data_IF_651710536474
#
_entry.id   IF_651710536474
#
_cell.length_a   1.000
_cell.length_b   1.000
_cell.length_c   1.000
_cell.angle_alpha   90.00
_cell.angle_beta   90.00
_cell.angle_gamma   90.00
#
_symmetry.space_group_name_H-M   'P 1'
#
loop_
_entity.id
_entity.type
_entity.pdbx_description
1 polymer ?
#
# COMPACT_ATOMS: atom_id res chain seq x y z
N UNK A 1 17.06 -46.51 -11.50
CA UNK A 1 15.66 -45.43 -11.99
C UNK A 1 15.51 -44.47 -10.53
N UNK A 2 15.83 -43.61 -10.12
CA UNK A 2 15.51 -43.17 -8.69
C UNK A 2 13.78 -42.08 -8.99
N UNK A 3 13.32 -42.60 -8.65
CA UNK A 3 11.83 -41.66 -8.51
C UNK A 3 12.02 -40.61 -7.67
N UNK A 4 11.40 -39.31 -7.83
CA UNK A 4 11.78 -37.86 -6.59
C UNK A 4 10.66 -38.44 -5.95
N UNK A 5 11.21 -38.25 -4.78
CA UNK A 5 10.21 -38.26 -3.94
C UNK A 5 9.05 -37.34 -3.64
N UNK A 6 7.86 -37.19 -4.24
CA UNK A 6 6.80 -35.86 -3.59
C UNK A 6 6.85 -35.19 -2.81
N UNK A 7 7.85 -34.51 -2.71
CA UNK A 7 7.87 -33.49 -1.31
C UNK A 7 6.73 -32.85 -1.14
N UNK A 8 6.01 -33.06 -0.03
CA UNK A 8 4.39 -32.59 -0.02
C UNK A 8 5.22 -31.29 0.03
N UNK A 9 3.96 -30.26 -0.83
CA UNK A 9 3.89 -28.85 -0.90
C UNK A 9 2.90 -28.39 0.61
N UNK A 10 3.69 -28.06 1.31
CA UNK A 10 3.24 -27.40 2.85
C UNK A 10 2.08 -26.44 2.43
N UNK A 11 1.07 -26.32 2.80
CA UNK A 11 0.29 -25.29 2.08
C UNK A 11 0.51 -24.41 2.92
N UNK A 12 0.89 -23.40 1.51
CA UNK A 12 1.42 -21.79 1.83
C UNK A 12 -0.07 -20.91 2.30
N UNK A 13 -1.22 -21.97 2.83
CA UNK A 13 -2.22 -20.11 3.03
C UNK A 13 -2.31 -20.65 5.02
N UNK A 14 -1.60 -21.71 5.79
CA UNK A 14 -2.25 -21.44 6.54
C UNK A 14 -1.11 -20.31 7.68
N UNK A 15 0.11 -19.65 7.34
CA UNK A 15 0.55 -18.53 7.39
C UNK A 15 0.52 -17.59 7.20
N UNK A 16 -0.33 -17.37 5.92
CA UNK A 16 -0.99 -16.21 5.57
C UNK A 16 -2.16 -15.33 6.50
N UNK A 17 -3.31 -16.48 6.98
CA UNK A 17 -4.24 -16.51 7.59
C UNK A 17 -3.68 -15.87 9.04
N UNK A 18 -2.12 -15.85 9.54
CA UNK A 18 -1.80 -15.59 10.96
C UNK A 18 -1.54 -14.14 10.81
N UNK A 19 -1.06 -13.47 9.88
CA UNK A 19 -0.46 -11.98 9.88
C UNK A 19 -1.69 -11.51 9.18
N UNK A 20 -2.66 -11.71 8.45
CA UNK A 20 -4.07 -10.90 8.37
C UNK A 20 -4.82 -10.90 9.55
N UNK A 21 -4.49 -11.83 10.74
CA UNK A 21 -5.16 -11.97 11.96
C UNK A 21 -5.79 -10.88 12.55
N UNK A 22 -5.52 -9.49 12.36
CA UNK A 22 -5.83 -8.10 12.99
C UNK A 22 -6.81 -7.14 12.27
N UNK A 23 -7.36 -7.26 11.29
CA UNK A 23 -8.07 -6.55 10.20
C UNK A 23 -10.26 -6.93 10.50
N UNK A 24 -10.07 -6.25 11.09
CA UNK A 24 -11.83 -6.30 12.30
C UNK A 24 -12.47 -6.11 10.84
N UNK A 25 -13.99 -6.46 10.76
CA UNK A 25 -15.13 -6.12 9.88
C UNK A 25 -15.12 -4.99 9.76
N UNK A 26 -15.36 -4.42 10.52
CA UNK A 26 -15.19 -2.94 11.16
C UNK A 26 -14.36 -1.63 10.38
N UNK A 27 -12.44 -2.13 10.43
CA UNK A 27 -11.76 -1.32 9.79
C UNK A 27 -11.92 -1.74 8.42
N UNK A 28 -12.39 -2.83 7.39
CA UNK A 28 -12.43 -2.88 5.97
C UNK A 28 -13.87 -2.02 5.93
N UNK A 29 -15.03 -2.08 5.99
CA UNK A 29 -16.16 -1.22 6.35
C UNK A 29 -16.12 -0.17 6.27
N UNK A 30 -15.16 0.71 6.99
CA UNK A 30 -14.49 1.95 7.57
C UNK A 30 -13.85 2.54 6.11
N UNK A 31 -12.51 1.58 5.88
CA UNK A 31 -11.79 1.98 4.56
C UNK A 31 -12.87 1.95 3.52
N UNK A 32 -13.86 1.35 3.24
CA UNK A 32 -14.50 1.38 1.80
C UNK A 32 -15.52 2.55 2.11
N UNK A 33 -15.50 2.91 2.70
CA UNK A 33 -16.89 3.95 3.51
C UNK A 33 -16.18 5.38 2.92
N UNK A 34 -14.90 5.41 4.06
CA UNK A 34 -13.87 6.09 3.18
C UNK A 34 -13.33 6.44 2.17
N UNK A 35 -13.53 5.61 1.04
CA UNK A 35 -13.05 5.47 0.02
C UNK A 35 -14.34 5.84 -1.02
N UNK A 36 -15.38 5.57 -0.54
CA UNK A 36 -16.71 6.16 -1.37
C UNK A 36 -17.09 7.38 -1.29
N UNK A 37 -16.94 7.70 0.06
CA UNK A 37 -16.93 9.29 0.63
C UNK A 37 -15.96 10.40 -0.19
N UNK A 38 -14.76 10.16 -0.21
CA UNK A 38 -13.22 10.70 -0.94
C UNK A 38 -13.90 10.88 -2.76
N UNK A 39 -13.87 9.88 -2.81
CA UNK A 39 -14.30 9.63 -4.65
C UNK A 39 -15.50 10.52 -4.85
N UNK A 40 -16.74 10.32 -4.15
CA UNK A 40 -17.79 11.27 -4.55
C UNK A 40 -17.52 12.86 -4.29
N UNK A 41 -17.00 12.72 -3.24
CA UNK A 41 -16.34 14.54 -3.57
C UNK A 41 -15.58 14.52 -3.96
N UNK A 42 -14.40 14.11 -4.18
CA UNK A 42 -13.26 14.44 -5.87
C UNK A 42 -14.13 14.78 -6.90
N UNK A 43 -15.10 13.22 -7.33
CA UNK A 43 -15.88 12.75 -8.64
C UNK A 43 -16.75 14.20 -8.55
N UNK A 44 -17.46 14.38 -7.70
CA UNK A 44 -18.45 15.58 -8.07
C UNK A 44 -18.15 17.55 -8.65
N UNK A 45 -16.44 17.32 -7.94
CA UNK A 45 -15.82 18.41 -8.48
C UNK A 45 -15.39 18.06 -9.75
N UNK A 46 -14.79 17.29 -9.77
CA UNK A 46 -14.06 17.13 -11.47
C UNK A 46 -15.97 17.18 -12.78
N UNK A 47 -16.89 16.69 -12.15
CA UNK A 47 -17.78 16.51 -13.10
C UNK A 47 -18.21 18.15 -13.07
N UNK A 48 -17.84 18.70 -12.11
CA UNK A 48 -18.82 20.34 -11.97
C UNK A 48 -17.93 21.37 -12.68
N UNK A 49 -16.63 20.50 -12.93
CA UNK A 49 -16.10 21.57 -13.50
C UNK A 49 -16.19 21.22 -15.23
N UNK A 50 -15.85 19.87 -15.35
CA UNK A 50 -16.26 19.90 -17.02
C UNK A 50 -17.28 20.98 -17.89
N UNK A 51 -18.68 20.78 -16.74
CA UNK A 51 -20.21 21.54 -16.76
C UNK A 51 -20.03 22.76 -17.03
N UNK A 52 -19.02 23.83 -16.51
CA UNK A 52 -18.81 24.58 -16.25
C UNK A 52 -18.41 25.74 -17.01
N UNK A 53 -17.56 25.12 -17.67
CA UNK A 53 -17.06 25.72 -19.09
C UNK A 53 -17.72 25.94 -20.22
N UNK A 54 -18.56 26.98 -20.88
CA UNK A 54 -19.16 26.92 -22.46
C UNK A 54 -17.80 26.63 -23.45
N UNK A 55 -18.65 26.27 -24.19
CA UNK A 55 -17.57 26.06 -25.73
C UNK A 55 -16.90 27.05 -26.10
N UNK A 56 -17.30 28.40 -26.34
CA UNK A 56 -17.01 29.58 -26.34
C UNK A 56 -15.84 29.88 -25.45
N UNK A 57 -15.98 29.54 -24.53
CA UNK A 57 -14.94 29.76 -23.31
C UNK A 57 -13.62 29.12 -24.02
N UNK A 58 -13.26 27.91 -24.59
CA UNK A 58 -12.66 26.76 -24.36
C UNK A 58 -11.82 27.26 -25.98
N UNK A 59 -13.22 28.46 -26.96
CA UNK A 59 -12.54 28.28 -28.52
C UNK A 59 -11.60 29.80 -28.15
N UNK A 60 -12.07 30.99 -27.51
CA UNK A 60 -11.03 32.02 -26.90
C UNK A 60 -10.15 31.44 -26.37
N UNK A 61 -9.82 30.63 -25.61
CA UNK A 61 -8.42 30.08 -25.02
C UNK A 61 -7.66 29.35 -25.91
N UNK A 62 -8.16 28.56 -26.52
CA UNK A 62 -7.36 28.22 -27.68
C UNK A 62 -6.63 29.15 -28.92
N UNK A 63 -8.00 30.31 -29.25
CA UNK A 63 -7.23 31.70 -29.63
C UNK A 63 -6.13 31.96 -29.48
N UNK A 64 -6.30 32.63 -27.83
CA UNK A 64 -5.44 33.04 -27.29
C UNK A 64 -4.11 32.23 -26.93
N UNK A 65 -4.10 31.04 -26.74
CA UNK A 65 -3.01 30.10 -26.82
C UNK A 65 -2.23 29.93 -28.16
N UNK A 66 -2.91 30.12 -29.29
CA UNK A 66 -2.16 30.19 -30.45
C UNK A 66 -2.13 31.57 -30.84
N UNK A 67 -2.46 32.35 -30.45
CA UNK A 67 -1.46 33.88 -31.05
C UNK A 67 0.16 33.91 -30.22
N UNK A 68 -0.20 33.14 -28.46
CA UNK A 68 0.67 33.20 -27.49
C UNK A 68 1.96 32.78 -28.56
N UNK A 69 1.78 31.48 -28.70
CA UNK A 69 2.67 30.31 -28.91
C UNK A 69 3.13 30.22 -30.32
N UNK A 70 2.16 30.08 -31.21
CA UNK A 70 2.83 30.14 -32.87
C UNK A 70 2.76 31.46 -33.59
N UNK A 71 3.91 31.85 -34.45
CA UNK A 71 4.40 33.07 -34.62
C UNK A 71 3.67 32.85 -36.16
N UNK A 72 2.58 31.86 -37.19
CA UNK A 72 2.58 31.60 -38.28
C UNK A 72 1.35 32.10 -37.70
N UNK A 73 0.33 31.50 -36.68
CA UNK A 73 -0.94 32.36 -36.47
C UNK A 73 -0.88 33.31 -36.35
N UNK A 74 -0.28 33.47 -35.40
CA UNK A 74 0.19 35.80 -35.69
C UNK A 74 -0.26 36.53 -37.01
N UNK A 75 0.98 35.67 -37.75
CA UNK A 75 0.54 36.18 -39.12
C UNK A 75 -0.33 36.22 -39.84
N UNK A 76 -1.35 35.09 -39.60
CA UNK A 76 -2.64 35.07 -40.01
C UNK A 76 -3.48 35.28 -39.84
N UNK A 77 -3.52 36.05 -38.61
CA UNK A 77 -4.28 36.79 -37.59
C UNK A 77 -4.49 37.86 -38.03
N UNK A 78 -3.13 38.80 -38.37
CA UNK A 78 -2.64 39.88 -38.79
C UNK A 78 -3.64 40.19 -40.41
N UNK A 79 -3.17 39.20 -40.96
CA UNK A 79 -3.48 39.34 -42.19
C UNK A 79 -4.79 39.62 -42.70
N UNK A 80 -5.68 38.94 -42.12
CA UNK A 80 -6.98 38.54 -41.56
C UNK A 80 -7.67 39.87 -41.14
N UNK A 81 -7.37 40.60 -40.28
CA UNK A 81 -7.69 41.53 -39.64
C UNK A 81 -7.35 43.23 -40.73
N UNK A 82 -6.60 43.08 -41.27
CA UNK A 82 -5.88 43.38 -42.45
C UNK A 82 -6.83 43.73 -43.51
N UNK A 83 -7.37 42.41 -44.02
CA UNK A 83 -8.07 41.94 -45.19
C UNK A 83 -9.38 42.49 -44.62
N UNK A 84 -9.93 42.13 -43.82
CA UNK A 84 -11.57 42.35 -43.65
C UNK A 84 -11.89 44.10 -43.48
N UNK A 85 -10.93 44.74 -43.25
CA UNK A 85 -10.94 46.28 -43.28
C UNK A 85 -11.55 46.59 -41.90
N UNK A 86 -11.42 45.63 -40.81
CA UNK A 86 -12.19 45.90 -39.65
C UNK A 86 -11.96 47.28 -39.64
N UNK A 87 -13.06 48.26 -39.22
CA UNK A 87 -13.07 49.57 -38.77
C UNK A 87 -13.34 49.11 -37.32
N UNK A 88 -12.62 48.46 -36.71
CA UNK A 88 -12.49 48.39 -34.89
C UNK A 88 -12.14 49.16 -35.16
N UNK A 89 -13.12 49.81 -34.56
CA UNK A 89 -12.87 51.41 -33.59
C UNK A 89 -12.39 50.71 -32.14
N UNK A 90 -11.36 50.32 -32.65
CA UNK A 90 -10.52 50.47 -30.92
C UNK A 90 -10.31 51.63 -29.90
N UNK A 91 -11.36 50.91 -28.92
CA UNK A 91 -12.18 52.17 -28.36
C UNK A 91 -10.81 53.13 -27.83
N UNK A 92 -11.13 54.61 -28.60
CA UNK A 92 -10.44 55.88 -28.73
C UNK A 92 -9.64 56.07 -27.84
N UNK A 93 -10.08 55.65 -26.74
CA UNK A 93 -8.99 55.82 -25.15
C UNK A 93 -7.70 54.80 -25.28
N UNK A 94 -7.85 53.80 -26.18
CA UNK A 94 -6.76 53.24 -26.28
C UNK A 94 -6.12 53.01 -27.71
N UNK A 95 -6.46 53.71 -28.48
CA UNK A 95 -5.91 53.83 -29.74
C UNK A 95 -4.32 54.43 -29.83
N UNK A 96 -4.55 55.23 -28.73
CA UNK A 96 -3.27 56.15 -29.06
C UNK A 96 -2.46 55.38 -28.10
N UNK A 97 -2.74 54.21 -27.33
CA UNK A 97 -1.15 53.47 -26.34
C UNK A 97 -1.29 51.76 -27.21
N UNK A 98 -2.33 51.50 -27.47
CA UNK A 98 -2.39 50.06 -27.88
C UNK A 98 -2.29 49.92 -29.29
N UNK A 99 -1.24 49.66 -30.24
CA UNK A 99 -1.41 49.36 -31.65
C UNK A 99 -0.93 47.79 -31.40
N UNK A 100 -2.26 46.84 -32.13
CA UNK A 100 -2.19 45.31 -31.76
C UNK A 100 -0.96 45.06 -32.89
N UNK A 101 -1.21 46.11 -34.00
CA UNK A 101 -0.35 45.27 -35.44
C UNK A 101 1.13 45.38 -35.09
N UNK A 102 1.36 46.23 -34.00
CA UNK A 102 2.65 46.78 -33.60
C UNK A 102 3.44 45.61 -33.14
N UNK A 103 2.21 44.96 -32.07
CA UNK A 103 2.62 44.29 -30.78
C UNK A 103 3.03 42.77 -31.56
N UNK A 104 1.97 42.46 -32.46
CA UNK A 104 2.38 41.14 -33.33
C UNK A 104 3.27 41.34 -33.82
N UNK A 105 3.65 42.38 -34.39
CA UNK A 105 5.50 42.36 -35.19
C UNK A 105 6.49 42.37 -34.50
N UNK A 106 6.14 42.77 -33.01
CA UNK A 106 7.35 43.08 -32.19
C UNK A 106 7.39 41.57 -31.64
N UNK A 107 6.60 40.89 -31.38
CA UNK A 107 6.45 39.77 -30.80
C UNK A 107 7.28 38.77 -31.51
N UNK A 108 7.44 38.63 -32.89
CA UNK A 108 7.83 38.03 -34.12
C UNK A 108 9.50 38.40 -33.40
N UNK A 109 10.09 38.80 -32.83
CA UNK A 109 11.84 38.89 -32.43
C UNK A 109 11.90 38.97 -31.16
N UNK A 110 10.96 37.98 -30.28
CA UNK A 110 11.18 38.21 -29.17
C UNK A 110 11.29 36.10 -28.98
N UNK A 111 12.75 36.10 -28.82
CA UNK A 111 13.26 34.95 -27.95
C UNK A 111 12.69 34.86 -26.63
N UNK A 112 12.66 33.10 -26.85
CA UNK A 112 11.24 32.26 -25.84
C UNK A 112 11.84 32.68 -24.10
N UNK A 113 12.76 33.67 -23.63
CA UNK A 113 13.21 33.60 -22.35
C UNK A 113 13.60 35.04 -21.37
N UNK A 114 13.08 36.13 -21.94
CA UNK A 114 12.84 37.21 -21.55
C UNK A 114 11.16 37.84 -21.29
N UNK A 115 10.52 37.58 -20.70
CA UNK A 115 9.50 37.31 -20.76
C UNK A 115 8.50 38.18 -19.97
N UNK A 116 8.21 39.05 -19.00
CA UNK A 116 7.60 39.88 -18.86
C UNK A 116 6.80 40.74 -19.20
N UNK A 117 7.08 41.72 -20.26
CA UNK A 117 6.70 42.74 -20.63
C UNK A 117 5.75 42.67 -21.72
N UNK A 118 6.89 42.02 -22.81
CA UNK A 118 6.50 41.43 -23.97
C UNK A 118 5.28 40.33 -24.04
N UNK A 119 5.18 39.27 -23.01
CA UNK A 119 3.99 38.64 -22.65
C UNK A 119 2.82 39.35 -22.16
N UNK A 120 3.05 40.19 -21.18
CA UNK A 120 1.91 41.49 -21.17
C UNK A 120 1.08 41.94 -22.61
N UNK A 121 1.94 42.52 -23.30
CA UNK A 121 1.42 43.22 -24.51
C UNK A 121 0.92 42.02 -25.71
N UNK A 122 1.51 40.99 -25.66
CA UNK A 122 0.60 39.06 -26.65
C UNK A 122 -0.48 38.95 -25.96
N UNK A 123 -0.53 38.82 -24.65
CA UNK A 123 -1.57 38.48 -23.86
C UNK A 123 -3.07 39.80 -24.17
N UNK A 124 -2.41 40.77 -23.99
CA UNK A 124 -3.47 41.91 -23.95
C UNK A 124 -3.88 41.92 -26.03
N UNK A 125 -3.53 41.79 -26.46
CA UNK A 125 -3.37 41.55 -28.09
C UNK A 125 -4.57 40.56 -28.57
N UNK A 126 -3.71 39.32 -27.76
CA UNK A 126 -4.64 38.15 -28.02
C UNK A 126 -6.14 38.10 -26.94
N UNK A 127 -6.32 39.03 -25.94
CA UNK A 127 -7.91 39.59 -25.67
C UNK A 127 -8.82 39.97 -26.32
N UNK A 128 -8.01 41.29 -27.07
CA UNK A 128 -8.33 41.53 -28.20
C UNK A 128 -8.72 41.19 -29.69
N UNK A 129 -7.84 40.58 -29.89
CA UNK A 129 -7.75 39.62 -31.44
C UNK A 129 -9.43 38.93 -30.85
N UNK A 130 -9.87 38.05 -30.04
CA UNK A 130 -10.52 37.00 -29.31
C UNK A 130 -11.53 38.28 -29.43
N UNK A 131 -12.12 39.10 -29.43
CA UNK A 131 -13.46 39.92 -29.62
C UNK A 131 -13.78 40.15 -30.84
N UNK A 132 -12.94 39.99 -31.89
CA UNK A 132 -13.03 40.93 -33.26
C UNK A 132 -12.54 39.53 -34.18
N UNK A 133 -11.75 38.47 -33.88
CA UNK A 133 -11.50 38.05 -35.02
C UNK A 133 -12.44 36.78 -34.87
N UNK A 134 -13.32 36.10 -36.32
CA UNK A 134 -14.02 35.51 -36.49
C UNK A 134 -13.20 33.63 -36.09
N UNK A 135 -14.07 33.41 -34.84
CA UNK A 135 -13.14 32.04 -34.45
C UNK A 135 -13.56 30.70 -35.37
N UNK A 136 -14.12 30.64 -36.51
CA UNK A 136 -14.48 29.92 -37.98
C UNK A 136 -12.81 29.86 -38.64
N UNK A 137 -12.31 31.12 -38.13
CA UNK A 137 -11.32 30.84 -39.48
C UNK A 137 -10.11 30.30 -38.58
N UNK A 138 -10.05 30.00 -37.20
CA UNK A 138 -9.13 30.17 -36.14
C UNK A 138 -9.13 27.75 -36.82
N UNK A 139 -10.32 27.34 -36.71
CA UNK A 139 -10.79 26.11 -37.12
C UNK A 139 -10.17 25.54 -38.30
N UNK A 140 -10.10 26.80 -39.04
CA UNK A 140 -9.78 26.50 -40.96
C UNK A 140 -7.83 26.18 -41.11
N UNK A 141 -7.56 27.34 -39.50
CA UNK A 141 -5.91 27.07 -39.74
C UNK A 141 -5.77 26.00 -38.97
N UNK A 142 -5.64 25.44 -38.00
CA UNK A 142 -5.49 24.05 -36.57
C UNK A 142 -6.12 22.97 -37.38
N UNK A 143 -6.85 23.33 -37.97
CA UNK A 143 -8.11 21.81 -37.97
C UNK A 143 -8.85 21.04 -36.48
N UNK A 144 -8.34 20.06 -36.61
CA UNK A 144 -8.71 19.35 -35.19
C UNK A 144 -8.13 19.50 -34.23
N UNK A 145 -6.81 20.02 -34.24
CA UNK A 145 -5.63 20.07 -33.38
C UNK A 145 -5.66 21.24 -32.30
N UNK A 146 -6.64 21.46 -31.73
CA UNK A 146 -6.99 22.60 -30.69
C UNK A 146 -6.41 21.92 -29.35
N UNK A 147 -5.64 22.28 -29.00
CA UNK A 147 -4.36 22.46 -27.62
C UNK A 147 -4.99 22.20 -26.71
N UNK A 148 -5.37 23.35 -26.27
CA UNK A 148 -6.18 23.95 -25.14
C UNK A 148 -7.19 22.44 -24.32
N UNK A 149 -8.05 22.60 -25.48
CA UNK A 149 -9.45 21.50 -25.31
C UNK A 149 -9.22 20.34 -25.82
N UNK A 150 -7.80 19.90 -26.02
CA UNK A 150 -7.19 18.35 -26.44
C UNK A 150 -6.47 17.43 -24.95
N UNK A 151 -5.69 19.20 -24.66
CA UNK A 151 -5.23 18.57 -22.79
C UNK A 151 -6.78 18.04 -22.12
N UNK A 152 -7.37 19.35 -21.77
CA UNK A 152 -8.50 19.17 -21.36
C UNK A 152 -9.40 18.05 -21.13
N UNK A 153 -9.31 17.44 -22.62
CA UNK A 153 -10.12 16.27 -23.10
C UNK A 153 -9.66 15.34 -22.18
N UNK A 154 -7.85 15.18 -22.97
CA UNK A 154 -6.70 13.97 -22.40
C UNK A 154 -6.77 13.80 -20.89
N UNK A 155 -6.87 14.85 -19.84
CA UNK A 155 -6.83 14.80 -18.77
C UNK A 155 -8.19 14.37 -17.95
N UNK A 156 -8.85 15.21 -18.62
CA UNK A 156 -10.06 15.37 -17.69
C UNK A 156 -11.21 14.46 -17.61
N UNK A 157 -11.22 13.60 -18.93
CA UNK A 157 -12.18 12.35 -19.36
C UNK A 157 -11.48 11.27 -18.66
N UNK A 158 -10.56 11.23 -18.62
CA UNK A 158 -10.01 9.56 -18.06
C UNK A 158 -9.66 10.16 -15.97
N UNK A 159 -9.98 11.29 -16.09
CA UNK A 159 -9.80 11.92 -14.54
C UNK A 159 -11.11 11.23 -14.25
N UNK A 160 -12.43 11.65 -14.81
CA UNK A 160 -13.68 11.58 -14.51
C UNK A 160 -13.78 9.59 -14.14
N UNK A 161 -13.12 9.14 -15.57
CA UNK A 161 -13.54 7.70 -15.59
C UNK A 161 -12.76 7.31 -14.55
N UNK A 162 -11.54 7.49 -14.26
CA UNK A 162 -10.97 6.66 -12.72
C UNK A 162 -11.51 7.26 -11.39
N UNK A 163 -12.29 8.21 -11.26
CA UNK A 163 -12.88 8.54 -10.00
C UNK A 163 -14.04 7.72 -10.11
N UNK A 164 -15.12 7.82 -11.00
CA UNK A 164 -16.27 7.05 -10.96
C UNK A 164 -15.51 5.62 -10.89
N UNK A 165 -14.72 5.03 -11.22
CA UNK A 165 -14.26 3.27 -11.29
C UNK A 165 -14.41 3.20 -9.59
N UNK A 166 -13.58 4.02 -8.92
CA UNK A 166 -13.06 3.97 -7.95
C UNK A 166 -14.74 4.46 -6.78
N UNK A 167 -15.59 5.04 -7.33
CA UNK A 167 -16.65 5.26 -6.50
C UNK A 167 -17.37 4.10 -6.26
N UNK A 168 -17.86 3.25 -7.87
CA UNK A 168 -18.17 2.71 -8.09
C UNK A 168 -18.05 1.16 -7.81
N UNK A 169 -16.47 0.93 -7.76
CA UNK A 169 -15.73 -0.29 -6.79
C UNK A 169 -16.04 -0.02 -5.63
N UNK A 170 -15.90 1.00 -4.69
CA UNK A 170 -16.46 1.00 -3.64
C UNK A 170 -17.79 0.27 -3.11
N UNK A 171 -18.47 0.97 -3.68
CA UNK A 171 -20.04 0.76 -3.73
C UNK A 171 -20.33 -0.86 -3.64
N UNK A 172 -19.83 -0.91 -5.05
CA UNK A 172 -19.99 -2.88 -5.42
C UNK A 172 -19.11 -3.46 -3.85
N UNK A 173 -17.71 -3.31 -3.53
CA UNK A 173 -17.28 -3.64 -2.57
C UNK A 173 -18.12 -3.74 -1.48
N UNK A 174 -18.61 -2.92 -1.01
CA UNK A 174 -19.13 -2.79 0.50
C UNK A 174 -20.59 -2.89 0.21
N UNK A 175 -20.97 -3.08 -0.87
CA UNK A 175 -22.15 -4.01 -0.86
C UNK A 175 -22.34 -5.77 -0.54
N UNK A 176 -20.97 -5.95 -1.60
CA UNK A 176 -20.55 -7.45 -1.53
C UNK A 176 -19.91 -7.89 -0.24
N UNK A 177 -19.05 -6.96 0.88
CA UNK A 177 -19.15 -6.91 2.34
C UNK A 177 -20.07 -7.26 2.89
N UNK A 178 -20.93 -6.26 3.02
CA UNK A 178 -22.65 -6.22 3.31
C UNK A 178 -23.52 -7.49 3.65
N UNK A 179 -23.50 -7.83 2.30
CA UNK A 179 -24.74 -9.21 1.93
C UNK A 179 -23.43 -10.85 2.34
N UNK A 180 -21.81 -10.57 2.51
CA UNK A 180 -21.43 -12.04 2.90
C UNK A 180 -21.52 -12.03 4.33
N UNK A 181 -21.27 -13.44 4.52
CA UNK A 181 -21.78 -13.71 5.96
C UNK A 181 -20.35 -13.57 7.05
N UNK A 182 -19.22 -12.16 6.44
CA UNK A 182 -18.09 -11.85 7.03
C UNK A 182 -18.31 -11.08 8.38
N UNK A 183 -19.42 -10.87 9.27
CA UNK A 183 -19.75 -10.07 10.37
C UNK A 183 -19.50 -10.81 11.38
N UNK A 184 -20.24 -12.33 10.45
CA UNK A 184 -20.12 -13.32 11.65
C UNK A 184 -19.19 -15.01 11.52
N UNK A 185 -18.70 -14.67 10.77
CA UNK A 185 -17.91 -16.08 10.35
C UNK A 185 -16.25 -15.50 9.89
N UNK A 186 -15.56 -14.97 10.93
CA UNK A 186 -13.73 -14.96 10.19
C UNK A 186 -13.36 -16.11 9.32
N UNK A 187 -13.81 -16.77 9.01
CA UNK A 187 -12.91 -17.61 7.94
C UNK A 187 -13.90 -17.43 6.55
N UNK A 188 -14.77 -16.45 6.49
CA UNK A 188 -15.52 -15.57 5.61
C UNK A 188 -14.82 -14.69 5.41
N UNK A 189 -14.44 -13.59 6.38
CA UNK A 189 -13.71 -12.67 6.31
C UNK A 189 -12.36 -12.84 6.16
N UNK A 190 -11.62 -13.60 6.54
CA UNK A 190 -10.37 -14.12 5.78
C UNK A 190 -10.63 -14.48 4.64
N UNK A 191 -11.47 -15.58 3.62
CA UNK A 191 -11.67 -15.61 2.10
C UNK A 191 -12.31 -14.07 1.55
N UNK A 192 -12.81 -13.40 2.20
CA UNK A 192 -12.91 -11.90 1.48
C UNK A 192 -12.12 -11.07 1.01
N UNK A 193 -11.38 -10.88 2.46
CA UNK A 193 -9.77 -10.44 2.33
C UNK A 193 -9.11 -10.64 1.34
N UNK A 194 -8.97 -11.68 0.68
CA UNK A 194 -7.83 -12.56 -0.18
C UNK A 194 -8.58 -11.88 -1.09
N UNK A 195 -9.31 -11.36 -1.70
CA UNK A 195 -9.95 -11.20 -2.92
C UNK A 195 -10.22 -9.39 -2.74
N UNK A 196 -10.64 -9.21 -1.90
CA UNK A 196 -11.32 -8.01 -1.63
C UNK A 196 -9.90 -6.73 -1.50
N UNK A 197 -8.96 -6.74 -0.54
CA UNK A 197 -7.65 -5.98 -0.02
C UNK A 197 -7.74 -6.08 -1.47
N UNK A 198 -7.06 -6.65 -2.79
CA UNK A 198 -6.27 -6.30 -3.80
C UNK A 198 -7.04 -5.32 -4.90
N UNK A 199 -8.91 -5.64 -4.61
CA UNK A 199 -9.62 -4.83 -5.35
C UNK A 199 -9.52 -3.66 -4.71
N UNK A 200 -9.82 -2.94 -3.38
CA UNK A 200 -9.12 -2.29 -2.47
C UNK A 200 -8.07 -1.08 -3.08
N UNK A 201 -6.87 -2.07 -3.26
CA UNK A 201 -5.81 -1.14 -3.33
C UNK A 201 -6.02 -0.88 -4.91
N UNK A 202 -6.96 -1.39 -5.92
CA UNK A 202 -6.89 -0.89 -7.00
C UNK A 202 -7.94 -0.01 -7.40
N UNK A 203 -9.01 -0.06 -6.47
CA UNK A 203 -9.58 1.32 -6.75
C UNK A 203 -9.19 2.38 -5.64
N UNK A 204 -8.18 2.27 -4.92
CA UNK A 204 -7.33 3.61 -4.34
C UNK A 204 -6.01 4.16 -5.83
N UNK A 205 -5.50 3.36 -6.36
CA UNK A 205 -4.86 3.11 -7.16
C UNK A 205 -5.61 4.22 -8.52
N UNK A 206 -6.73 4.01 -8.67
CA UNK A 206 -7.81 4.61 -9.43
C UNK A 206 -7.96 6.24 -9.16
N UNK A 207 -8.55 6.39 -7.89
CA UNK A 207 -9.05 7.34 -7.09
C UNK A 207 -7.08 8.16 -7.20
N UNK A 208 -6.35 8.09 -6.93
CA UNK A 208 -5.43 8.47 -7.30
C UNK A 208 -4.61 9.25 -8.63
N UNK A 209 -4.43 8.50 -9.46
CA UNK A 209 -4.29 8.41 -10.75
C UNK A 209 -5.71 9.33 -11.37
N UNK A 210 -6.55 9.43 -10.78
CA UNK A 210 -8.17 10.24 -11.30
C UNK A 210 -8.33 12.07 -10.45
N UNK A 211 -7.62 11.84 -9.60
CA UNK A 211 -7.05 13.08 -8.60
C UNK A 211 -6.07 13.62 -9.63
N UNK A 212 -4.71 12.84 -9.80
CA UNK A 212 -3.90 13.54 -10.30
C UNK A 212 -3.80 14.27 -11.81
N UNK A 213 -4.94 13.67 -12.74
CA UNK A 213 -5.35 14.21 -13.97
C UNK A 213 -6.56 15.06 -13.47
N UNK A 214 -7.46 15.20 -12.33
CA UNK A 214 -8.32 15.99 -12.12
C UNK A 214 -7.73 17.67 -11.81
N UNK A 215 -6.61 17.41 -11.07
CA UNK A 215 -5.99 18.53 -10.70
C UNK A 215 -5.26 19.22 -12.35
N UNK A 216 -5.08 18.28 -12.95
CA UNK A 216 -4.18 18.79 -14.16
C UNK A 216 -5.37 19.12 -15.36
N UNK A 217 -6.72 18.83 -15.07
CA UNK A 217 -7.32 19.74 -15.86
C UNK A 217 -7.71 21.25 -15.31
N UNK A 218 -7.91 20.86 -14.11
CA UNK A 218 -8.24 21.94 -13.01
C UNK A 218 -7.88 23.51 -13.47
N UNK A 219 -6.06 23.04 -13.37
CA UNK A 219 -4.54 24.07 -14.09
C UNK A 219 -5.14 24.07 -15.24
N UNK A 220 -5.36 23.40 -16.45
CA UNK A 220 -5.92 24.27 -17.78
C UNK A 220 -7.21 24.97 -17.71
N UNK A 221 -8.03 24.72 -16.56
CA UNK A 221 -9.26 25.57 -16.74
C UNK A 221 -9.31 26.97 -16.10
N UNK A 222 -8.14 27.02 -15.23
CA UNK A 222 -7.51 28.05 -14.45
C UNK A 222 -6.88 28.96 -15.80
N UNK A 223 -6.29 28.19 -16.06
CA UNK A 223 -5.69 28.75 -17.91
C UNK A 223 -6.10 29.44 -18.75
N UNK A 224 -7.74 28.84 -18.81
CA UNK A 224 -8.58 29.25 -19.72
C UNK A 224 -9.02 30.32 -19.18
N UNK A 225 -9.94 30.59 -18.48
CA UNK A 225 -10.51 31.37 -17.47
C UNK A 225 -9.34 32.52 -16.97
N UNK A 226 -8.17 32.67 -16.30
CA UNK A 226 -7.36 33.50 -15.61
C UNK A 226 -5.96 33.62 -16.49
N UNK A 227 -5.75 33.95 -17.95
CA UNK A 227 -4.42 34.03 -18.81
C UNK A 227 -3.18 34.56 -18.30
N UNK A 228 -3.84 35.83 -17.78
CA UNK A 228 -2.79 36.71 -16.72
C UNK A 228 -2.29 36.07 -15.77
N UNK A 229 -2.47 35.40 -15.04
CA UNK A 229 -2.02 34.62 -13.51
C UNK A 229 -0.84 33.64 -14.15
N UNK A 230 -0.97 33.74 -15.64
CA UNK A 230 0.68 32.50 -16.19
C UNK A 230 1.96 32.75 -15.59
N UNK A 231 2.50 33.67 -14.80
CA UNK A 231 3.36 33.83 -14.42
C UNK A 231 3.74 32.97 -13.17
N UNK A 232 2.51 33.10 -12.57
CA UNK A 232 2.24 32.53 -10.82
C UNK A 232 1.77 31.29 -11.06
N UNK A 233 1.09 30.74 -12.23
CA UNK A 233 0.66 29.17 -12.83
C UNK A 233 1.82 28.55 -13.32
N UNK A 234 2.75 28.92 -13.79
CA UNK A 234 3.89 28.43 -14.55
C UNK A 234 4.78 27.87 -13.19
N UNK A 235 4.60 28.63 -11.92
CA UNK A 235 5.41 28.00 -10.63
C UNK A 235 4.65 27.15 -10.14
N UNK A 236 2.97 27.03 -10.15
CA UNK A 236 2.45 26.31 -9.34
C UNK A 236 2.43 24.71 -10.55
N UNK A 237 2.56 25.22 -11.82
CA UNK A 237 1.71 24.19 -12.62
C UNK A 237 3.51 23.14 -12.52
N UNK A 238 4.67 23.78 -12.31
CA UNK A 238 6.12 22.87 -12.43
C UNK A 238 6.18 22.59 -10.80
N UNK A 239 5.74 23.57 -10.10
CA UNK A 239 4.75 22.38 -8.46
C UNK A 239 4.38 20.70 -8.85
N UNK A 240 3.49 21.07 -8.96
CA UNK A 240 2.39 20.32 -9.99
C UNK A 240 3.20 18.67 -10.67
N UNK A 241 3.63 19.51 -11.34
CA UNK A 241 5.12 18.45 -12.18
C UNK A 241 6.12 17.49 -11.31
N UNK A 242 6.61 18.09 -10.62
CA UNK A 242 7.59 17.70 -9.65
C UNK A 242 6.92 16.90 -8.13
N UNK A 243 5.45 17.62 -7.88
CA UNK A 243 5.08 16.97 -6.49
C UNK A 243 4.39 15.20 -7.19
N UNK A 244 3.36 15.59 -8.18
CA UNK A 244 3.42 14.30 -8.67
C UNK A 244 3.96 12.87 -8.95
N UNK A 245 5.03 13.35 -9.41
CA UNK A 245 6.10 12.04 -9.19
C UNK A 245 6.99 12.15 -8.48
N UNK A 246 7.12 13.23 -7.58
CA UNK A 246 7.63 12.90 -6.00
C UNK A 246 6.35 11.75 -5.01
N UNK A 247 5.57 12.00 -5.23
CA UNK A 247 4.15 11.30 -4.55
C UNK A 247 3.90 10.41 -5.10
N UNK A 248 4.35 10.12 -6.09
CA UNK A 248 4.00 8.66 -6.95
C UNK A 248 4.79 7.93 -6.21
N UNK A 249 5.95 8.41 -6.46
CA UNK A 249 7.31 7.45 -6.01
C UNK A 249 7.34 7.53 -4.80
N UNK A 250 6.99 8.25 -3.65
CA UNK A 250 6.53 8.05 -2.05
C UNK A 250 6.01 7.00 -2.24
N UNK A 251 4.53 7.18 -2.94
CA UNK A 251 3.18 5.89 -2.34
C UNK A 251 4.05 4.22 -3.21
N UNK A 252 4.80 4.20 -4.18
CA UNK A 252 5.14 3.22 -4.59
C UNK A 252 5.94 2.54 -3.86
N UNK A 253 7.06 3.39 -3.32
CA UNK A 253 7.74 3.01 -2.49
C UNK A 253 7.47 2.66 -1.03
N UNK A 254 5.95 3.11 -0.48
CA UNK A 254 5.37 2.70 0.75
C UNK A 254 4.91 1.55 -0.05
N UNK A 255 4.58 1.34 -0.54
CA UNK A 255 3.44 0.01 -1.60
C UNK A 255 4.83 -1.21 -1.12
N UNK A 256 6.06 -1.11 -2.29
CA UNK A 256 6.95 -2.05 -2.23
C UNK A 256 7.88 -1.97 -0.88
N UNK A 257 7.92 -0.91 -0.10
CA UNK A 257 8.35 -1.32 1.11
C UNK A 257 7.60 -2.03 2.08
N UNK A 258 6.05 -1.96 2.21
CA UNK A 258 4.87 -2.88 2.76
C UNK A 258 5.10 -4.39 2.42
N UNK A 259 5.35 -4.77 0.92
CA UNK A 259 5.16 -5.88 0.22
C UNK A 259 6.95 -6.34 0.72
N UNK A 260 7.87 -5.59 0.79
CA UNK A 260 9.09 -6.05 1.39
C UNK A 260 9.28 -6.51 3.07
N UNK A 261 8.33 -5.69 3.51
CA UNK A 261 8.09 -6.30 5.18
C UNK A 261 7.49 -7.38 5.09
N UNK A 262 6.26 -7.28 4.47
CA UNK A 262 5.60 -8.50 4.11
C UNK A 262 6.21 -9.89 3.94
N UNK A 263 7.06 -9.80 2.64
CA UNK A 263 7.97 -10.57 2.66
C UNK A 263 9.15 -10.91 3.52
N UNK A 264 9.81 -10.16 4.18
CA UNK A 264 10.69 -10.35 4.94
C UNK A 264 10.02 -10.80 6.63
N UNK A 265 8.87 -10.31 6.60
CA UNK A 265 8.05 -10.84 7.85
C UNK A 265 7.78 -12.51 7.63
N UNK A 266 7.54 -13.18 6.45
CA UNK A 266 7.03 -14.21 6.10
C UNK A 266 8.53 -14.68 6.45
N UNK A 267 9.37 -14.87 5.67
CA UNK A 267 10.57 -15.48 5.75
C UNK A 267 11.24 -15.45 7.39
N UNK A 268 11.20 -14.85 8.30
CA UNK A 268 11.15 -14.64 9.90
C UNK A 268 10.50 -15.96 10.54
N UNK A 269 9.11 -15.84 9.53
CA UNK A 269 7.95 -17.02 10.45
C UNK A 269 8.53 -18.75 9.76
N UNK A 270 9.01 -18.77 8.88
CA UNK A 270 10.09 -19.72 7.86
C UNK A 270 11.05 -20.37 8.56
N UNK A 271 12.18 -19.34 8.77
CA UNK A 271 13.35 -19.86 9.86
C UNK A 271 12.91 -19.57 11.42
N UNK A 272 12.17 -19.31 11.82
CA UNK A 272 11.33 -19.88 13.06
C UNK A 272 11.16 -21.58 13.13
N UNK A 273 9.83 -21.63 12.37
CA UNK A 273 9.22 -23.04 11.93
C UNK A 273 10.23 -23.93 11.98
N UNK A 274 11.43 -24.09 11.17
CA UNK A 274 12.47 -24.81 10.97
C UNK A 274 13.24 -25.03 12.15
N UNK A 275 13.58 -24.09 12.52
CA UNK A 275 14.10 -24.08 14.44
C UNK A 275 13.54 -25.18 15.09
N UNK A 276 11.86 -24.72 15.25
CA UNK A 276 11.61 -25.35 16.18
C UNK A 276 10.63 -27.03 15.70
N UNK A 277 11.33 -27.23 14.36
CA UNK A 277 11.83 -28.31 14.10
C UNK A 277 12.93 -29.36 14.03
N UNK A 278 13.86 -28.42 14.18
CA UNK A 278 15.09 -28.99 14.49
C UNK A 278 15.91 -29.83 16.16
N UNK A 279 14.71 -28.71 16.84
CA UNK A 279 15.15 -29.22 18.24
C UNK A 279 14.20 -29.46 19.18
N UNK A 280 14.13 -30.91 18.67
CA UNK A 280 14.22 -31.98 19.91
C UNK A 280 13.87 -33.60 18.96
N UNK A 281 15.26 -33.68 18.41
CA UNK A 281 15.97 -34.98 18.51
C UNK A 281 16.54 -35.27 19.66
N UNK A 282 15.83 -35.77 21.26
CA UNK A 282 16.65 -35.82 22.28
C UNK A 282 17.13 -37.31 21.96
N UNK A 283 18.18 -37.33 20.33
CA UNK A 283 18.69 -38.76 20.17
C UNK A 283 20.24 -38.66 20.81
N UNK A 284 20.41 -37.64 21.76
CA UNK A 284 21.88 -37.85 22.76
C UNK A 284 21.68 -38.59 23.65
N UNK A 285 22.54 -39.68 24.17
CA UNK A 285 22.24 -40.25 25.18
C UNK A 285 22.53 -39.79 26.54
N UNK A 286 23.09 -38.37 26.70
CA UNK A 286 23.70 -37.82 27.68
C UNK A 286 22.16 -37.16 28.33
N UNK A 287 21.49 -36.27 27.22
CA UNK A 287 20.54 -35.92 28.18
C UNK A 287 19.45 -36.99 29.09
N UNK A 288 19.35 -38.36 28.48
CA UNK A 288 18.69 -39.67 29.09
C UNK A 288 19.37 -39.65 30.79
N UNK A 289 20.67 -39.57 30.38
CA UNK A 289 21.60 -40.04 31.52
C UNK A 289 21.01 -38.74 32.94
N UNK A 290 21.01 -37.50 32.32
CA UNK A 290 20.31 -36.23 33.43
C UNK A 290 19.00 -36.91 33.85
N UNK A 291 17.89 -37.41 33.09
CA UNK A 291 17.04 -37.80 33.99
C UNK A 291 17.23 -39.09 34.46
N UNK A 292 17.58 -40.19 34.19
CA UNK A 292 18.12 -41.09 35.26
C UNK A 292 18.85 -40.63 36.62
N UNK A 293 19.57 -39.99 36.44
CA UNK A 293 20.53 -39.23 37.66
C UNK A 293 19.41 -37.78 38.51
N UNK A 294 18.40 -37.74 37.70
CA UNK A 294 17.30 -36.95 38.86
C UNK A 294 16.79 -38.11 39.14
N UNK A 295 16.04 -38.69 38.97
CA UNK A 295 15.13 -39.87 38.86
C UNK A 295 15.63 -40.58 40.23
N UNK A 296 16.83 -41.58 40.39
CA UNK A 296 17.36 -42.47 41.02
C UNK A 296 17.61 -41.93 41.95
N UNK A 297 18.71 -40.59 42.52
CA UNK A 297 19.08 -39.78 43.72
C UNK A 297 20.41 -40.46 44.29
N UNK A 298 20.40 -41.37 44.44
CA UNK A 298 21.32 -42.50 45.78
C UNK A 298 21.68 -43.67 45.30
N UNK A 299 21.63 -44.11 43.96
CA UNK A 299 22.65 -45.07 43.19
C UNK A 299 23.34 -44.91 42.07
N UNK A 300 24.37 -44.01 42.00
CA UNK A 300 25.13 -44.39 40.36
C UNK A 300 25.27 -45.47 39.80
N UNK A 301 25.44 -46.52 40.47
CA UNK A 301 25.55 -47.79 40.04
C UNK A 301 24.09 -48.19 39.31
N UNK A 302 23.46 -48.02 40.14
CA UNK A 302 22.34 -48.36 38.95
C UNK A 302 21.54 -47.35 37.93
N UNK A 303 22.04 -46.33 37.95
CA UNK A 303 22.19 -45.37 36.86
C UNK A 303 22.77 -45.81 35.39
N UNK A 304 24.04 -46.53 35.81
CA UNK A 304 25.07 -47.00 34.84
C UNK A 304 24.42 -48.17 33.93
N UNK A 305 24.22 -48.73 34.89
CA UNK A 305 23.18 -50.29 34.39
C UNK A 305 22.16 -50.06 33.79
N UNK A 306 21.67 -49.09 33.77
CA UNK A 306 19.85 -48.83 32.99
C UNK A 306 20.28 -48.17 31.80
N UNK A 307 21.38 -46.95 31.76
CA UNK A 307 21.40 -46.40 30.57
C UNK A 307 22.11 -47.16 29.40
N UNK A 308 22.69 -48.16 30.00
CA UNK A 308 23.71 -50.06 28.96
C UNK A 308 22.42 -50.37 29.04
N UNK A 309 21.20 -50.75 29.75
CA UNK A 309 19.87 -51.53 29.47
C UNK A 309 19.53 -50.74 28.42
N UNK A 310 18.77 -49.58 28.15
CA UNK A 310 18.53 -48.83 27.26
C UNK A 310 19.05 -48.39 25.77
N UNK A 311 20.41 -48.55 26.07
CA UNK A 311 21.18 -48.71 25.21
C UNK A 311 21.00 -49.93 23.84
N UNK A 312 21.25 -50.92 24.60
CA UNK A 312 21.03 -52.48 24.34
C UNK A 312 19.76 -52.75 23.11
N UNK A 313 19.09 -52.36 24.41
CA UNK A 313 17.42 -52.29 23.90
C UNK A 313 16.94 -51.36 22.53
N UNK A 314 17.68 -50.52 22.25
CA UNK A 314 17.20 -48.90 21.85
C UNK A 314 15.81 -48.22 21.72
N UNK A 315 15.94 -48.08 23.19
CA UNK A 315 14.55 -47.65 23.77
C UNK A 315 14.47 -46.33 23.99
N UNK A 316 14.25 -45.33 23.31
CA UNK A 316 13.92 -44.09 23.21
C UNK A 316 13.59 -43.68 23.95
N UNK A 317 13.58 -42.13 24.60
CA UNK A 317 12.38 -41.36 25.83
C UNK A 317 10.74 -41.77 25.09
N UNK A 318 10.53 -41.12 23.86
CA UNK A 318 9.48 -41.50 23.12
C UNK A 318 8.91 -42.32 23.64
N UNK A 319 9.42 -43.70 23.20
CA UNK A 319 9.32 -45.60 23.60
C UNK A 319 8.70 -45.18 25.43
N UNK A 320 9.39 -44.48 26.15
CA UNK A 320 9.00 -44.46 27.66
C UNK A 320 7.87 -44.12 28.26
N UNK A 321 7.61 -43.01 27.33
CA UNK A 321 6.39 -42.09 27.42
C UNK A 321 5.03 -43.25 27.52
N UNK A 322 5.21 -44.22 26.50
CA UNK A 322 3.86 -45.16 26.31
C UNK A 322 3.96 -46.47 26.95
N UNK A 323 5.05 -46.80 27.87
CA UNK A 323 5.19 -47.66 28.91
C UNK A 323 4.92 -47.62 30.40
N UNK A 324 4.09 -48.75 30.61
CA UNK A 324 3.76 -48.49 32.19
C UNK A 324 5.00 -48.53 33.46
N UNK A 325 5.13 -48.51 34.45
CA UNK A 325 5.62 -48.77 35.72
C UNK A 325 6.10 -50.40 35.58
N UNK A 326 4.81 -51.16 35.22
CA UNK A 326 5.39 -52.56 35.41
C UNK A 326 6.23 -52.99 33.96
N UNK A 327 5.80 -52.09 33.00
CA UNK A 327 6.98 -52.06 31.54
C UNK A 327 7.79 -52.18 31.92
N UNK A 328 8.37 -50.69 32.80
CA UNK A 328 9.76 -50.22 32.72
C UNK A 328 10.34 -50.88 33.69
N UNK A 329 9.73 -51.75 34.53
CA UNK A 329 10.24 -52.82 35.63
C UNK A 329 10.33 -53.89 34.82
N UNK A 330 10.09 -54.41 34.23
CA UNK A 330 9.94 -56.12 33.45
C UNK A 330 11.60 -55.53 32.49
N UNK A 331 11.46 -54.35 31.83
CA UNK A 331 12.69 -54.63 30.97
C UNK A 331 13.97 -53.79 31.54
N UNK A 332 13.66 -53.06 32.36
CA UNK A 332 15.42 -52.54 33.27
C UNK A 332 15.69 -54.10 34.04
N UNK A 333 14.87 -54.84 35.06
CA UNK A 333 14.61 -55.26 35.94
C UNK A 333 14.98 -54.71 37.08
N UNK A 334 14.47 -53.63 37.37
CA UNK A 334 14.70 -52.75 38.66
C UNK A 334 13.37 -53.39 39.44
N UNK A 335 13.59 -52.81 40.65
CA UNK A 335 12.76 -52.16 42.36
C UNK A 335 11.68 -51.64 41.45
N UNK A 336 10.18 -52.08 41.28
CA UNK A 336 9.04 -51.27 40.86
C UNK A 336 8.41 -49.89 41.40
N UNK A 337 9.49 -49.65 42.79
CA UNK A 337 9.77 -48.12 43.25
C UNK A 337 10.28 -47.31 42.02
N UNK A 338 11.91 -47.86 41.77
CA UNK A 338 12.67 -47.15 40.55
C UNK A 338 12.11 -46.95 39.25
N UNK A 339 11.25 -47.91 38.71
CA UNK A 339 10.34 -47.80 37.45
C UNK A 339 9.06 -46.73 37.83
N UNK A 340 9.00 -46.75 38.99
CA UNK A 340 7.87 -45.61 39.15
C UNK A 340 8.27 -44.04 39.29
N UNK A 341 9.15 -44.13 39.53
CA UNK A 341 10.14 -42.97 39.89
C UNK A 341 11.12 -42.29 38.57
N UNK A 342 11.04 -43.17 37.37
CA UNK A 342 11.61 -43.39 36.32
C UNK A 342 10.31 -42.60 35.36
N UNK A 343 9.21 -43.12 35.38
CA UNK A 343 7.83 -42.63 34.89
C UNK A 343 7.55 -41.80 35.38
N UNK A 344 7.85 -41.41 36.65
CA UNK A 344 7.24 -39.74 37.00
C UNK A 344 7.96 -38.94 35.86
N UNK A 345 9.85 -38.69 36.33
CA UNK A 345 10.39 -38.10 35.63
C UNK A 345 10.52 -37.86 34.24
N UNK A 346 9.78 -39.28 33.15
CA UNK A 346 9.62 -38.43 31.88
C UNK A 346 8.53 -37.85 31.81
N UNK A 347 7.29 -38.23 33.11
CA UNK A 347 5.83 -37.39 32.57
C UNK A 347 6.61 -36.06 32.83
N UNK A 348 6.38 -35.71 33.74
CA UNK A 348 6.84 -34.32 34.60
C UNK A 348 7.52 -33.57 33.85
N UNK A 349 8.82 -34.16 33.16
CA UNK A 349 9.18 -33.27 31.66
C UNK A 349 8.54 -32.64 30.73
N UNK A 350 7.68 -33.76 30.24
CA UNK A 350 6.42 -32.82 29.59
C UNK A 350 5.43 -32.48 29.96
N UNK A 351 5.49 -32.23 30.95
CA UNK A 351 3.97 -31.04 31.40
C UNK A 351 5.15 -30.12 31.47
N UNK A 352 6.36 -30.22 32.05
CA UNK A 352 7.52 -28.60 31.91
C UNK A 352 8.03 -28.09 30.61
N UNK A 353 7.61 -29.17 29.20
CA UNK A 353 8.10 -28.66 28.22
C UNK A 353 6.42 -28.20 27.54
N UNK A 354 5.36 -28.99 27.71
CA UNK A 354 4.21 -28.49 27.52
C UNK A 354 3.71 -27.16 27.92
N UNK A 355 4.18 -26.85 29.53
CA UNK A 355 3.40 -25.61 29.96
C UNK A 355 4.52 -24.42 29.39
N UNK A 356 6.10 -24.58 29.30
CA UNK A 356 7.15 -23.70 29.03
C UNK A 356 6.81 -23.52 26.86
N UNK A 357 5.93 -24.19 26.37
CA UNK A 357 5.71 -24.06 24.96
C UNK A 357 4.51 -23.27 25.01
N UNK A 358 3.56 -23.91 26.04
CA UNK A 358 2.04 -22.74 26.30
C UNK A 358 2.62 -21.48 26.65
N UNK A 359 3.30 -21.32 27.28
CA UNK A 359 4.08 -20.28 27.39
C UNK A 359 4.91 -19.19 26.68
N UNK A 360 5.60 -20.14 25.78
CA UNK A 360 5.67 -19.38 24.36
C UNK A 360 4.79 -19.02 23.39
N UNK A 361 3.77 -19.94 23.09
CA UNK A 361 2.52 -19.80 22.18
C UNK A 361 1.86 -18.49 22.88
N UNK A 362 1.92 -17.73 23.43
CA UNK A 362 1.44 -16.94 23.88
C UNK A 362 1.81 -15.00 23.98
N UNK A 363 2.72 -15.36 22.85
CA UNK A 363 3.79 -14.03 22.11
C UNK A 363 4.09 -13.13 23.22
N UNK A 364 4.21 -13.12 25.02
CA UNK A 364 4.52 -12.78 25.61
C UNK A 364 6.02 -12.65 25.99
N UNK A 365 6.81 -12.05 25.57
CA UNK A 365 7.96 -12.18 25.64
C UNK A 365 8.57 -11.82 27.33
N UNK A 366 7.81 -12.24 28.30
CA UNK A 366 8.12 -11.97 29.40
C UNK A 366 9.07 -13.16 29.88
N UNK A 367 10.26 -12.70 30.60
CA UNK A 367 11.18 -14.04 31.41
C UNK A 367 10.37 -14.45 32.26
N UNK A 368 9.81 -15.94 32.23
CA UNK A 368 9.50 -17.02 33.15
C UNK A 368 10.01 -17.42 33.80
N UNK A 369 10.32 -17.41 35.14
CA UNK A 369 11.48 -18.09 35.74
C UNK A 369 10.22 -19.57 36.78
N UNK A 370 10.55 -20.32 36.35
CA UNK A 370 9.71 -21.58 37.35
C UNK A 370 10.60 -21.49 38.73
N UNK A 371 10.00 -21.04 39.69
CA UNK A 371 11.14 -21.45 41.27
C UNK A 371 9.66 -22.64 41.84
N UNK A 372 10.56 -23.10 43.24
CA UNK A 372 9.97 -24.34 43.52
C UNK A 372 9.40 -23.83 45.12
N UNK A 373 8.46 -23.18 45.20
CA UNK A 373 8.27 -23.37 46.38
C UNK A 373 7.22 -24.29 47.28
N UNK A 374 7.41 -24.44 48.46
CA UNK A 374 6.83 -25.46 49.04
C UNK A 374 6.65 -26.97 48.45
N UNK A 375 7.82 -27.14 47.43
CA UNK A 375 7.56 -28.60 46.77
C UNK A 375 6.25 -28.60 45.49
N UNK A 376 5.93 -27.30 45.63
CA UNK A 376 5.04 -27.39 44.21
C UNK A 376 5.65 -26.13 43.07
N UNK A 377 5.84 -26.19 42.17
CA UNK A 377 6.48 -25.41 40.75
C UNK A 377 5.43 -24.60 40.42
N UNK A 378 6.04 -23.34 40.45
CA UNK A 378 5.04 -21.74 40.12
C UNK A 378 6.04 -21.05 39.38
N UNK A 379 5.39 -20.91 38.52
CA UNK A 379 5.91 -20.14 36.80
C UNK A 379 5.84 -18.62 38.14
N UNK A 380 6.79 -18.44 38.10
CA UNK A 380 7.01 -16.43 38.56
C UNK A 380 7.11 -15.82 37.56
N UNK A 381 6.21 -15.21 37.11
CA UNK A 381 6.45 -13.88 36.05
C UNK A 381 7.59 -12.69 36.25
N UNK A 382 8.72 -12.72 35.77
CA UNK A 382 9.54 -11.47 36.54
C UNK A 382 9.31 -10.48 35.97
N UNK A 383 8.52 -9.83 36.16
CA UNK A 383 7.87 -8.19 35.99
C UNK A 383 9.15 -6.54 36.01
N UNK A 384 10.48 -7.23 35.99
CA UNK A 384 11.41 -6.40 36.50
C UNK A 384 12.11 -5.76 35.58
N UNK A 385 11.65 -5.15 34.37
CA UNK A 385 11.83 -4.46 33.32
C UNK A 385 10.84 -3.93 31.94
N UNK A 386 9.90 -3.02 32.37
CA UNK A 386 9.31 -1.84 31.89
C UNK A 386 8.50 -0.42 32.71
N UNK A 387 10.04 -0.13 33.18
CA UNK A 387 9.67 1.98 33.36
C UNK A 387 10.93 2.11 33.01
N UNK A 388 11.52 2.48 31.93
CA UNK A 388 11.94 3.84 31.43
C UNK A 388 12.54 4.02 30.10
N UNK A 389 10.84 4.76 29.01
CA UNK A 389 11.58 5.67 28.27
C UNK A 389 10.54 6.83 28.27
N UNK A 390 11.05 7.63 29.33
CA UNK A 390 10.84 8.98 28.50
C UNK A 390 9.83 10.09 28.23
N UNK A 391 9.60 11.18 28.48
CA UNK A 391 9.39 12.40 28.71
C UNK A 391 9.57 12.93 27.16
#
# INVERSE_FOLDING_TARGET
MIRPKKVGRGKPTEEIEQSLGHATFEDIDTLLELLGVVSALVFSIAIGLFFTIEELEFDNANLKYSIFFDPNFRKFVRSTLIAEKTSVQIPTDLSNKFDLLAILNRSEKCDSLILSDSCREIMSAARFASKVFPLQYMYAFYGDDNFVSKNLSMFGFPSTCMLGVALAGAMFLLCSLSLSPTRTNDEALKRWLVYGLPLIGICYLCLAIGVIFGLSALVSMVYIRYPTAFDSFFMLRSLLYIAVPVNTIVFWGAIILLVYIFLRYRRSQDDEETVEKSDIKAEDPSDLMGLLQIAIKSDAEACDKYAATMKQEKISVEHLKDLSPQDIRNIFNIPYGHACDIFRAVNNQTEEEAAMKAAMSRGNSVSVRLERVDGHLVLVEDKSRILNAKE
#
